data_IF_728899011557
#
_entry.id   IF_728899011557
#
_cell.length_a   1.000
_cell.length_b   1.000
_cell.length_c   1.000
_cell.angle_alpha   90.00
_cell.angle_beta   90.00
_cell.angle_gamma   90.00
#
_symmetry.space_group_name_H-M   'P 1'
#
loop_
_entity.id
_entity.type
_entity.pdbx_description
1 polymer ?
#
# COMPACT_ATOMS: atom_id res chain seq x y z
N UNK A 1 2.64 36.18 -4.68
CA UNK A 1 3.68 35.41 -4.81
C UNK A 1 2.68 33.96 -4.92
N UNK A 2 2.33 33.21 -6.18
CA UNK A 2 2.11 32.19 -5.88
C UNK A 2 2.77 30.90 -4.60
N UNK A 3 2.40 30.43 -4.07
CA UNK A 3 2.40 30.00 -3.22
C UNK A 3 3.44 28.38 -3.84
N UNK A 4 4.60 28.05 -4.18
CA UNK A 4 5.20 27.04 -4.46
C UNK A 4 4.75 25.37 -3.83
N UNK A 5 3.77 24.63 -3.64
CA UNK A 5 3.94 23.82 -3.22
C UNK A 5 4.27 22.91 -3.79
N UNK A 6 5.53 21.95 -3.13
CA UNK A 6 6.20 20.95 -3.37
C UNK A 6 5.44 19.77 -3.64
N UNK A 7 5.78 19.25 -4.88
CA UNK A 7 4.81 17.68 -4.96
C UNK A 7 5.16 16.79 -3.97
N UNK A 8 3.71 16.03 -4.44
CA UNK A 8 3.43 14.33 -3.70
C UNK A 8 4.57 13.80 -4.32
N UNK A 9 5.69 13.79 -3.35
CA UNK A 9 6.54 11.41 -3.96
C UNK A 9 5.73 10.18 -3.03
N UNK A 10 4.93 9.64 -4.02
CA UNK A 10 4.66 8.75 -4.09
C UNK A 10 5.32 7.49 -2.90
N UNK A 11 6.66 7.57 -3.11
CA UNK A 11 7.78 6.74 -2.25
C UNK A 11 7.76 7.26 -0.95
N UNK A 12 7.36 7.85 -0.62
CA UNK A 12 7.41 8.54 1.04
C UNK A 12 6.11 7.93 1.74
N UNK A 13 6.89 7.97 3.13
CA UNK A 13 5.78 7.67 4.18
C UNK A 13 4.44 7.99 3.98
N UNK A 14 3.51 7.21 5.20
CA UNK A 14 2.35 7.99 5.81
C UNK A 14 1.97 9.52 6.13
N UNK A 15 2.59 9.79 6.92
CA UNK A 15 2.99 11.21 7.79
C UNK A 15 3.21 12.19 6.46
N UNK A 16 4.52 12.04 5.87
CA UNK A 16 4.31 12.67 4.84
C UNK A 16 3.37 13.46 3.96
N UNK A 17 2.75 11.97 3.59
CA UNK A 17 1.14 12.55 2.99
C UNK A 17 0.21 13.05 3.71
N UNK A 18 -0.13 12.61 4.79
CA UNK A 18 -0.68 13.82 5.75
C UNK A 18 -0.28 15.45 5.88
N UNK A 19 1.03 15.07 6.25
CA UNK A 19 1.89 17.04 6.06
C UNK A 19 1.02 17.59 4.42
N UNK A 20 1.70 16.78 3.62
CA UNK A 20 1.14 17.32 2.26
C UNK A 20 -0.22 17.80 2.60
N UNK A 21 -1.23 16.93 2.64
CA UNK A 21 -2.51 17.21 2.71
C UNK A 21 -3.11 18.61 3.55
N UNK A 22 -2.19 18.73 4.97
CA UNK A 22 -2.92 19.44 5.55
C UNK A 22 -1.72 20.83 5.25
N UNK A 23 -1.12 20.96 4.35
CA UNK A 23 -0.37 22.27 3.76
C UNK A 23 -0.93 22.77 2.64
N UNK A 24 -2.18 21.40 1.67
CA UNK A 24 -2.84 21.68 0.65
C UNK A 24 -4.03 22.43 1.16
N UNK A 25 -4.55 21.91 3.00
CA UNK A 25 -5.80 22.31 3.08
C UNK A 25 -5.29 23.91 3.37
N UNK A 26 -4.53 23.86 4.39
CA UNK A 26 -4.42 25.49 4.46
C UNK A 26 -4.59 26.05 3.22
N UNK A 27 -3.47 25.83 2.40
CA UNK A 27 -3.73 26.47 1.20
C UNK A 27 -5.01 27.01 1.01
N UNK A 28 -5.59 25.81 0.50
CA UNK A 28 -7.05 26.02 0.01
C UNK A 28 -7.78 27.17 0.43
N UNK A 29 -8.06 27.26 2.29
CA UNK A 29 -8.48 27.79 2.71
C UNK A 29 -8.26 29.28 2.98
N UNK A 30 -7.12 29.65 2.42
CA UNK A 30 -6.64 31.07 1.48
C UNK A 30 -7.27 31.65 0.22
N UNK A 31 -8.03 30.61 -0.32
CA UNK A 31 -8.18 31.13 -1.51
C UNK A 31 -10.08 30.88 -1.01
N UNK A 32 -9.85 32.53 -1.11
CA UNK A 32 -11.59 33.04 -0.70
C UNK A 32 -12.87 32.73 -1.87
N UNK A 33 -12.39 31.71 -3.09
CA UNK A 33 -13.10 31.36 -3.83
C UNK A 33 -13.60 30.22 -4.37
N UNK A 34 -12.89 28.96 -3.63
CA UNK A 34 -12.13 28.22 -3.93
C UNK A 34 -13.81 27.22 -3.73
N UNK A 35 -14.57 26.77 -4.56
CA UNK A 35 -15.55 26.08 -4.96
C UNK A 35 -14.39 24.58 -4.85
N UNK A 36 -15.65 23.69 -4.67
CA UNK A 36 -15.18 22.23 -4.53
C UNK A 36 -13.76 21.55 -5.64
N UNK A 37 -14.89 22.58 -6.74
CA UNK A 37 -14.24 22.19 -8.34
C UNK A 37 -13.00 22.36 -7.99
N UNK A 38 -13.22 23.57 -8.01
CA UNK A 38 -11.50 24.45 -7.98
C UNK A 38 -10.68 23.63 -6.85
N UNK A 39 -11.36 23.52 -6.01
CA UNK A 39 -9.94 22.73 -5.18
C UNK A 39 -9.75 21.45 -5.54
N UNK A 40 -10.65 20.92 -6.40
CA UNK A 40 -10.12 19.57 -7.27
C UNK A 40 -9.18 20.30 -8.26
N UNK A 41 -9.21 21.06 -9.01
CA UNK A 41 -8.19 20.92 -10.19
C UNK A 41 -7.09 21.63 -9.92
N UNK A 42 -6.74 22.58 -8.57
CA UNK A 42 -5.55 22.75 -7.56
C UNK A 42 -5.28 21.66 -7.32
N UNK A 43 -5.48 21.42 -6.34
CA UNK A 43 -5.25 19.90 -6.03
C UNK A 43 -4.48 18.91 -7.10
N UNK A 44 -5.69 18.11 -8.36
CA UNK A 44 -4.77 17.49 -9.64
C UNK A 44 -3.25 18.68 -10.32
N UNK A 45 -3.41 19.65 -9.68
CA UNK A 45 -2.12 20.77 -10.45
C UNK A 45 -0.92 20.34 -9.32
N UNK A 46 -0.97 20.76 -8.15
CA UNK A 46 -0.35 20.86 -7.13
C UNK A 46 0.54 19.25 -7.15
N UNK A 47 -0.04 17.81 -6.69
CA UNK A 47 0.04 16.65 -6.53
C UNK A 47 1.37 16.50 -7.51
N UNK A 48 1.71 16.53 -8.91
CA UNK A 48 2.49 16.27 -9.58
C UNK A 48 2.00 15.20 -10.61
N UNK A 49 2.52 15.09 -11.43
CA UNK A 49 2.82 13.61 -12.94
C UNK A 49 2.48 12.55 -12.35
N UNK A 50 3.07 12.08 -11.15
CA UNK A 50 4.05 10.50 -10.41
C UNK A 50 2.38 10.39 -9.74
N UNK A 51 1.86 10.95 -8.93
CA UNK A 51 0.94 10.97 -8.23
C UNK A 51 -0.57 11.24 -8.78
N UNK A 52 -0.56 12.02 -9.67
CA UNK A 52 -1.95 12.09 -10.41
C UNK A 52 -1.91 10.74 -11.53
N UNK A 53 -0.83 10.25 -12.24
CA UNK A 53 -1.00 8.97 -12.78
C UNK A 53 -1.34 7.64 -12.06
N UNK A 54 -1.00 7.98 -10.81
CA UNK A 54 -1.38 6.75 -9.49
C UNK A 54 -2.88 7.05 -9.29
N UNK A 55 -3.30 8.13 -8.93
CA UNK A 55 -4.33 8.56 -8.71
C UNK A 55 -5.56 8.08 -10.20
N UNK A 56 -4.81 8.29 -11.42
CA UNK A 56 -5.87 8.30 -12.66
C UNK A 56 -5.95 6.65 -12.54
N UNK A 57 -4.96 5.57 -11.88
CA UNK A 57 -5.07 4.34 -11.92
C UNK A 57 -6.34 3.88 -10.96
N UNK A 58 -6.47 4.33 -9.76
CA UNK A 58 -7.09 3.95 -8.69
C UNK A 58 -8.30 4.38 -8.87
N UNK A 59 -8.75 5.48 -9.63
CA UNK A 59 -9.89 6.03 -9.32
C UNK A 59 -10.24 5.54 -10.50
N UNK A 60 -10.10 4.31 -11.63
CA UNK A 60 -10.61 3.97 -12.70
C UNK A 60 -12.13 3.25 -12.26
N UNK A 61 -13.07 3.22 -13.23
CA UNK A 61 -13.04 3.80 -14.36
C UNK A 61 -13.36 5.36 -14.50
N UNK A 62 -13.46 5.78 -13.54
CA UNK A 62 -14.03 7.47 -13.34
C UNK A 62 -13.04 8.20 -13.48
N UNK A 63 -13.19 9.53 -14.30
CA UNK A 63 -11.60 10.66 -14.19
C UNK A 63 -11.51 10.76 -12.86
N UNK A 64 -10.33 11.36 -12.46
CA UNK A 64 -9.36 11.72 -10.83
C UNK A 64 -10.58 13.52 -11.35
N UNK A 65 -11.01 14.02 -12.00
CA UNK A 65 -11.51 15.54 -12.04
C UNK A 65 -12.82 15.57 -11.48
N UNK A 66 -13.53 14.56 -11.90
CA UNK A 66 -14.58 13.98 -11.65
C UNK A 66 -15.03 13.38 -10.20
N UNK A 67 -14.19 13.33 -9.02
CA UNK A 67 -14.09 12.52 -7.97
C UNK A 67 -14.17 13.90 -6.93
N UNK A 68 -14.87 13.86 -5.97
CA UNK A 68 -14.60 14.59 -4.88
C UNK A 68 -13.12 14.68 -4.05
N UNK A 69 -12.93 15.87 -3.76
CA UNK A 69 -11.49 16.18 -3.12
C UNK A 69 -11.08 14.74 -1.91
N UNK A 70 -12.18 14.69 -1.15
CA UNK A 70 -12.25 13.51 0.12
C UNK A 70 -11.96 12.09 -0.77
N UNK A 71 -12.97 11.89 -1.63
CA UNK A 71 -11.89 10.77 -2.24
C UNK A 71 -10.76 10.44 -2.89
N UNK A 72 -10.25 11.45 -3.03
CA UNK A 72 -8.87 11.61 -4.07
C UNK A 72 -7.82 11.40 -2.78
N UNK A 73 -8.24 12.27 -1.92
CA UNK A 73 -7.27 12.11 -0.52
C UNK A 73 -7.37 10.56 0.22
N UNK A 74 -8.71 10.12 0.15
CA UNK A 74 -8.63 8.74 0.77
C UNK A 74 -7.58 7.74 -0.45
N UNK A 75 -8.00 7.46 -1.53
CA UNK A 75 -7.50 6.97 -2.47
C UNK A 75 -6.04 6.92 -2.11
N UNK A 76 -4.75 7.80 -2.08
CA UNK A 76 -4.13 7.95 -1.79
C UNK A 76 -3.55 7.57 -0.32
N UNK A 77 -4.23 7.54 0.77
CA UNK A 77 -3.71 7.26 1.84
C UNK A 77 -4.11 5.96 1.89
N UNK A 78 -4.66 5.47 1.36
CA UNK A 78 -4.84 3.88 1.53
C UNK A 78 -3.88 3.39 -0.01
N UNK A 79 -3.57 3.84 -0.73
CA UNK A 79 -2.33 3.64 -1.46
C UNK A 79 -1.17 3.28 -0.97
N UNK A 80 -0.50 4.24 0.20
CA UNK A 80 0.03 4.36 1.28
C UNK A 80 0.63 3.50 2.36
N UNK A 81 -0.54 3.49 2.92
CA UNK A 81 -1.03 2.33 4.09
C UNK A 81 -0.20 0.94 3.65
N UNK A 82 -1.49 0.51 2.07
CA UNK A 82 -0.92 -0.44 1.43
C UNK A 82 0.47 -1.27 1.14
N UNK A 83 0.91 -0.12 1.31
CA UNK A 83 2.29 -0.25 0.66
C UNK A 83 3.42 -0.61 1.89
N UNK A 84 2.90 0.59 2.70
CA UNK A 84 3.60 0.30 4.33
C UNK A 84 3.45 -0.95 5.04
N UNK A 85 2.19 -1.59 4.73
CA UNK A 85 2.10 -3.07 5.42
C UNK A 85 2.52 -4.04 4.04
N UNK A 86 2.53 -4.14 2.93
CA UNK A 86 3.37 -4.64 2.50
C UNK A 86 4.68 -4.83 2.71
N UNK A 87 5.25 -4.13 2.17
CA UNK A 87 6.99 -3.77 3.24
C UNK A 87 7.59 -4.39 4.27
N UNK A 88 6.46 -4.61 5.42
CA UNK A 88 6.26 -5.37 6.85
C UNK A 88 6.24 -6.78 6.64
N UNK A 89 5.47 -7.14 5.24
CA UNK A 89 5.70 -8.39 5.32
C UNK A 89 6.34 -9.63 4.62
N UNK A 90 7.08 -8.78 3.57
CA UNK A 90 8.40 -8.77 3.16
C UNK A 90 9.37 -9.49 3.89
N UNK A 91 9.28 -9.14 4.59
CA UNK A 91 10.42 -9.07 5.71
C UNK A 91 10.85 -10.29 6.75
N UNK A 92 9.50 -11.32 6.75
CA UNK A 92 9.59 -12.45 7.55
C UNK A 92 7.97 -12.97 7.78
N UNK A 93 8.25 -14.34 7.11
CA UNK A 93 7.46 -15.41 7.26
C UNK A 93 7.50 -16.72 6.03
N UNK A 94 8.77 -17.01 5.63
CA UNK A 94 9.23 -18.05 5.56
C UNK A 94 9.27 -19.00 6.42
N UNK A 95 7.82 -19.59 7.07
CA UNK A 95 7.79 -20.84 7.50
C UNK A 95 7.55 -22.10 6.79
N UNK A 96 8.54 -22.61 6.48
CA UNK A 96 8.69 -23.88 5.79
C UNK A 96 8.27 -24.94 6.50
N UNK A 97 7.16 -25.03 6.29
CA UNK A 97 6.03 -26.13 7.16
C UNK A 97 7.00 -27.64 6.18
N UNK A 98 7.93 -28.18 6.54
CA UNK A 98 8.23 -29.14 5.82
C UNK A 98 7.32 -30.61 6.24
N UNK A 99 6.44 -30.67 5.31
CA UNK A 99 5.26 -31.84 5.31
C UNK A 99 6.00 -33.06 5.20
N UNK A 100 6.46 -33.63 6.00
CA UNK A 100 6.54 -35.22 5.82
C UNK A 100 5.67 -35.55 7.15
N UNK A 101 4.30 -36.01 6.35
CA UNK A 101 3.20 -36.91 6.66
C UNK A 101 3.10 -37.81 5.83
N UNK A 102 3.69 -38.61 5.60
CA UNK A 102 3.19 -40.32 5.35
C UNK A 102 3.46 -40.91 4.05
N UNK A 103 4.29 -41.71 4.79
CA UNK A 103 4.06 -43.42 4.59
C UNK A 103 5.29 -44.08 5.18
N UNK A 104 4.89 -44.90 6.00
CA UNK A 104 4.93 -46.76 6.09
C UNK A 104 3.73 -47.19 7.82
N UNK A 105 2.41 -47.24 7.14
CA UNK A 105 1.38 -48.26 7.53
C UNK A 105 2.10 -49.13 7.07
N UNK A 106 1.32 -50.78 8.41
CA UNK A 106 1.41 -51.63 8.25
C UNK A 106 2.88 -52.79 7.51
N UNK A 107 3.11 -53.49 8.18
CA UNK A 107 3.76 -55.01 8.02
C UNK A 107 5.08 -55.39 8.21
N UNK A 108 4.99 -56.31 9.23
CA UNK A 108 5.79 -57.57 9.51
C UNK A 108 7.47 -57.70 9.65
N UNK A 109 7.27 -58.79 10.65
CA UNK A 109 8.43 -59.52 11.10
C UNK A 109 9.32 -59.31 11.83
N UNK A 110 9.11 -59.54 13.18
CA UNK A 110 10.36 -60.39 14.38
C UNK A 110 10.68 -61.14 13.66
N UNK A 111 11.96 -61.50 13.29
CA UNK A 111 13.01 -62.66 14.21
C UNK A 111 13.69 -62.70 15.00
N UNK A 112 13.57 -64.10 16.03
CA UNK A 112 14.75 -63.41 17.12
C UNK A 112 16.08 -63.45 16.21
N UNK A 113 17.45 -63.00 16.94
CA UNK A 113 18.81 -63.53 16.88
C UNK A 113 19.08 -64.88 17.68
N UNK A 114 19.49 -65.89 16.94
CA UNK A 114 19.68 -67.32 17.40
C UNK A 114 20.79 -67.84 16.68
N UNK A 115 22.07 -68.04 17.61
CA UNK A 115 22.91 -68.55 17.26
C UNK A 115 24.13 -67.78 17.06
N UNK A 116 25.65 -67.55 16.87
CA UNK A 116 26.50 -69.44 17.46
C UNK A 116 27.92 -68.86 17.94
N UNK A 117 27.73 -69.86 18.92
CA UNK A 117 29.33 -70.44 19.56
C UNK A 117 30.88 -69.72 19.00
N UNK A 118 31.15 -69.88 20.27
CA UNK A 118 33.22 -69.72 19.98
C UNK A 118 33.50 -70.13 21.88
#
# INVERSE_FOLDING_TARGET
MEPAMEKLDIHSTSEAFEDYFERFEIWAMTKEDAEDVNTVAHFLTFIGKEAYSLLRTLAMPEKPISLPYTTLKELLLDYVNYTNFECGKTGGSREMIHEDIRNSTTLLRHPDPVHTQG
#
